data_IF_105985862142
#
_entry.id   IF_105985862142
#
_cell.length_a   1.000
_cell.length_b   1.000
_cell.length_c   1.000
_cell.angle_alpha   90.00
_cell.angle_beta   90.00
_cell.angle_gamma   90.00
#
_symmetry.space_group_name_H-M   'P 1'
#
loop_
_entity.id
_entity.type
_entity.pdbx_description
1 polymer ?
#
# COMPACT_ATOMS: atom_id res chain seq x y z
N UNK A 1 5.07 29.87 1.34
CA UNK A 1 6.19 29.20 1.74
C UNK A 1 6.78 27.60 0.97
N UNK A 2 7.81 28.03 0.78
CA UNK A 2 8.24 26.55 0.04
C UNK A 2 7.61 25.48 1.12
N UNK A 3 6.97 24.64 0.48
CA UNK A 3 6.60 23.50 1.19
C UNK A 3 7.42 21.72 0.40
N UNK A 4 8.58 22.20 -0.16
CA UNK A 4 9.59 21.43 -0.65
C UNK A 4 10.20 20.90 0.60
N UNK A 5 10.20 19.28 1.00
CA UNK A 5 11.12 18.42 1.48
C UNK A 5 11.90 18.03 1.16
N UNK A 6 12.98 18.17 1.56
CA UNK A 6 14.19 16.94 0.76
C UNK A 6 14.92 16.16 1.82
N UNK A 7 14.17 14.62 1.92
CA UNK A 7 14.72 13.67 2.42
C UNK A 7 16.42 13.25 2.63
N UNK A 8 16.87 12.98 3.70
CA UNK A 8 18.16 12.84 3.85
C UNK A 8 18.26 11.02 3.78
N UNK A 9 17.49 10.76 5.49
CA UNK A 9 17.58 9.76 5.69
C UNK A 9 16.23 9.19 6.42
N UNK A 10 15.80 8.01 5.14
CA UNK A 10 13.83 7.75 5.73
C UNK A 10 13.77 6.50 5.72
N UNK A 11 13.01 6.26 7.10
CA UNK A 11 12.17 5.16 7.60
C UNK A 11 11.22 4.88 7.03
N UNK A 12 11.65 3.80 6.13
CA UNK A 12 9.98 3.21 5.07
C UNK A 12 10.07 1.97 6.34
N UNK A 13 8.66 2.01 6.76
CA UNK A 13 8.06 1.06 7.42
C UNK A 13 7.25 -0.05 6.09
N UNK A 14 6.85 -1.30 6.51
CA UNK A 14 6.20 -2.17 5.81
C UNK A 14 7.10 -2.40 4.48
N UNK A 15 8.23 -1.72 3.58
CA UNK A 15 9.25 -1.95 2.36
C UNK A 15 9.35 -3.46 2.64
N UNK A 16 8.66 -4.46 2.43
CA UNK A 16 9.02 -6.16 2.03
C UNK A 16 7.41 -6.34 1.68
N UNK A 17 6.46 -5.32 2.11
CA UNK A 17 4.89 -5.54 1.39
C UNK A 17 5.31 -4.97 0.02
N UNK A 18 3.92 -5.14 -0.71
CA UNK A 18 3.72 -4.75 -1.72
C UNK A 18 3.81 -3.62 -2.58
N UNK A 19 3.50 -2.67 -1.35
CA UNK A 19 3.18 -0.85 -2.31
C UNK A 19 4.68 -0.74 -1.67
N UNK A 20 5.10 -0.97 -0.38
CA UNK A 20 6.30 -0.81 -0.23
C UNK A 20 7.61 -0.69 -0.44
N UNK A 21 7.57 -2.24 -1.21
CA UNK A 21 8.44 -2.58 -2.05
C UNK A 21 8.67 -2.30 -3.67
N UNK A 22 7.12 -1.62 -4.02
CA UNK A 22 7.63 -0.77 -5.64
C UNK A 22 8.38 0.06 -5.11
N UNK A 23 7.78 0.97 -3.95
CA UNK A 23 8.60 1.83 -4.03
C UNK A 23 10.30 2.27 -3.65
N UNK A 24 10.53 1.31 -2.55
CA UNK A 24 12.04 1.32 -2.67
C UNK A 24 12.75 1.07 -4.08
N UNK A 25 11.79 0.10 -4.61
CA UNK A 25 12.33 -0.59 -5.88
C UNK A 25 12.70 0.37 -6.69
N UNK A 26 11.95 1.51 -6.74
CA UNK A 26 12.17 2.60 -7.73
C UNK A 26 13.09 3.96 -6.80
N UNK A 27 12.77 3.89 -5.67
CA UNK A 27 13.48 5.08 -5.09
C UNK A 27 14.73 5.36 -4.78
N UNK A 28 15.50 3.47 -4.18
CA UNK A 28 16.39 3.45 -3.53
C UNK A 28 17.28 3.79 -4.83
N UNK A 29 17.15 2.91 -6.15
CA UNK A 29 18.05 3.46 -7.51
C UNK A 29 17.79 5.12 -8.09
N UNK A 30 17.05 5.89 -7.60
CA UNK A 30 16.44 7.27 -7.79
C UNK A 30 17.58 7.96 -7.49
N UNK A 31 17.63 7.76 -6.16
CA UNK A 31 17.97 8.69 -5.31
C UNK A 31 19.14 8.15 -4.28
N UNK A 32 20.25 8.73 -5.26
CA UNK A 32 21.69 7.48 -4.63
C UNK A 32 21.88 8.58 -3.27
N UNK A 33 21.60 9.90 -2.64
CA UNK A 33 21.87 10.57 -1.87
C UNK A 33 21.62 10.18 -0.74
N UNK A 34 19.97 9.59 -0.98
CA UNK A 34 19.31 9.59 0.42
C UNK A 34 19.37 8.43 1.15
N UNK A 35 19.69 7.99 2.48
CA UNK A 35 19.49 6.89 2.86
C UNK A 35 17.76 6.36 3.87
N UNK A 36 17.96 5.13 3.02
CA UNK A 36 16.67 4.82 3.22
C UNK A 36 17.08 3.31 4.31
N UNK A 37 16.24 3.09 5.34
CA UNK A 37 16.20 2.12 6.14
C UNK A 37 14.76 1.54 6.18
N UNK A 38 14.93 0.32 5.90
CA UNK A 38 13.38 -0.27 5.92
C UNK A 38 12.96 -1.01 6.79
N UNK A 39 12.08 -1.45 7.87
CA UNK A 39 11.53 -1.19 8.65
C UNK A 39 10.16 -2.56 8.69
N UNK A 40 10.55 -3.48 8.60
CA UNK A 40 9.59 -4.79 8.09
C UNK A 40 9.33 -5.57 9.02
N UNK A 41 8.32 -6.05 9.56
CA UNK A 41 7.96 -7.47 10.54
C UNK A 41 7.93 -8.92 9.89
N UNK A 42 8.29 -8.75 8.52
CA UNK A 42 8.10 -9.98 7.43
C UNK A 42 6.94 -11.14 8.08
N UNK A 43 5.60 -10.19 8.03
CA UNK A 43 4.31 -11.12 8.61
C UNK A 43 4.50 -12.20 7.09
N UNK A 44 3.26 -12.13 6.82
CA UNK A 44 2.31 -13.47 5.82
C UNK A 44 2.47 -12.58 4.27
N UNK A 45 2.41 -11.35 4.55
CA UNK A 45 2.71 -10.20 2.73
C UNK A 45 4.30 -10.02 2.85
N UNK A 46 4.90 -10.34 3.82
CA UNK A 46 6.25 -9.44 3.28
C UNK A 46 7.42 -10.81 3.11
N UNK A 47 7.97 -9.85 1.98
CA UNK A 47 8.84 -11.01 1.20
C UNK A 47 10.08 -10.29 0.75
N UNK A 48 11.24 -10.72 1.46
CA UNK A 48 12.45 -10.22 1.22
C UNK A 48 12.78 -10.48 0.17
N UNK A 49 12.69 -11.68 -0.87
CA UNK A 49 13.23 -11.97 -2.07
C UNK A 49 12.63 -10.58 -3.37
N UNK A 50 11.41 -10.45 -2.92
CA UNK A 50 11.18 -8.80 -3.73
C UNK A 50 11.83 -7.74 -3.78
N UNK A 51 13.09 -7.56 -2.89
CA UNK A 51 13.74 -6.40 -2.27
C UNK A 51 15.42 -6.42 -2.77
N UNK A 52 15.59 -8.31 -3.67
CA UNK A 52 16.78 -8.82 -3.78
C UNK A 52 17.58 -7.71 -4.70
N UNK A 53 16.30 -6.71 -5.75
CA UNK A 53 17.75 -6.17 -6.41
C UNK A 53 18.24 -4.36 -6.05
N UNK A 54 18.00 -4.87 -4.71
CA UNK A 54 18.50 -3.32 -4.18
C UNK A 54 19.04 -3.68 -2.56
N UNK A 55 19.18 -5.07 -2.39
CA UNK A 55 19.77 -5.20 -1.24
C UNK A 55 21.11 -5.19 -0.95
N UNK A 56 22.11 -4.92 -1.94
CA UNK A 56 23.26 -5.00 -2.11
C UNK A 56 23.73 -2.99 -2.03
N UNK A 57 22.62 -2.23 -2.04
CA UNK A 57 22.65 -1.07 -2.54
C UNK A 57 23.38 -0.24 -1.39
N UNK A 58 24.40 0.66 -1.55
CA UNK A 58 25.10 1.40 -0.51
C UNK A 58 24.32 2.55 0.70
N UNK A 59 22.93 2.91 -0.24
CA UNK A 59 22.03 3.50 0.20
C UNK A 59 20.54 2.59 1.20
N UNK A 60 20.27 1.41 1.01
CA UNK A 60 19.73 0.86 1.39
C UNK A 60 20.25 -0.13 2.75
N UNK A 61 19.49 0.28 3.76
CA UNK A 61 19.39 -0.88 5.02
C UNK A 61 18.18 -1.28 5.15
N UNK A 62 18.24 -2.88 5.32
CA UNK A 62 16.83 -3.71 6.03
C UNK A 62 16.91 -4.11 7.79
N UNK A 63 16.05 -3.69 8.20
CA UNK A 63 15.64 -4.03 9.64
C UNK A 63 14.91 -4.97 10.12
N UNK A 64 14.75 -6.25 10.19
CA UNK A 64 13.92 -6.81 10.86
C UNK A 64 13.39 -6.54 12.41
N UNK A 65 12.07 -6.36 12.50
CA UNK A 65 11.37 -5.96 13.22
C UNK A 65 9.55 -5.28 13.84
N UNK A 66 8.89 -5.14 14.28
CA UNK A 66 7.36 -4.41 14.76
C UNK A 66 7.45 -3.09 14.92
N UNK A 67 7.24 -2.81 14.08
CA UNK A 67 6.91 -1.46 14.37
C UNK A 67 5.89 -0.70 15.95
N UNK A 68 5.22 -2.14 16.22
CA UNK A 68 4.50 -2.11 17.64
C UNK A 68 5.98 -2.40 18.64
N UNK A 69 7.23 -2.49 18.47
CA UNK A 69 8.08 -2.75 19.43
C UNK A 69 8.63 -1.17 19.46
N UNK A 70 8.45 -0.67 20.76
CA UNK A 70 8.89 1.00 21.03
C UNK A 70 10.32 0.70 21.69
N UNK A 71 10.70 -0.16 21.97
CA UNK A 71 12.40 -0.19 22.34
C UNK A 71 13.06 -0.23 20.71
N UNK A 72 12.25 -1.36 19.83
CA UNK A 72 13.21 -1.19 19.10
C UNK A 72 13.50 -0.08 18.06
N UNK A 73 11.89 0.65 18.33
CA UNK A 73 12.35 1.58 16.86
C UNK A 73 12.60 3.19 17.33
N UNK A 74 12.43 3.14 18.98
CA UNK A 74 13.48 4.09 19.78
C UNK A 74 14.73 4.14 19.23
N UNK A 75 15.36 2.42 19.58
CA UNK A 75 16.79 1.96 19.20
C UNK A 75 17.10 2.84 17.61
N UNK A 76 16.57 2.50 16.85
CA UNK A 76 16.45 2.93 15.30
C UNK A 76 16.41 4.54 15.21
N UNK A 77 15.66 5.20 15.73
CA UNK A 77 15.69 6.56 16.21
C UNK A 77 17.42 7.59 16.91
N UNK A 78 17.56 6.30 17.41
CA UNK A 78 18.61 6.42 18.87
C UNK A 78 19.82 6.77 17.17
N UNK A 79 20.09 5.74 16.45
CA UNK A 79 21.06 5.22 15.84
C UNK A 79 21.09 5.89 14.27
N UNK A 80 19.82 6.58 13.79
CA UNK A 80 19.76 6.95 12.37
C UNK A 80 19.22 8.82 12.83
N UNK A 81 19.64 9.16 12.08
CA UNK A 81 18.83 11.06 11.99
C UNK A 81 18.07 10.88 10.94
N UNK A 82 16.80 9.98 11.30
CA UNK A 82 15.78 10.65 10.48
C UNK A 82 15.18 11.70 9.84
N UNK A 83 15.45 12.07 9.02
CA UNK A 83 14.37 13.43 8.44
C UNK A 83 13.21 13.14 8.39
N UNK A 84 12.60 11.83 7.53
CA UNK A 84 11.42 11.21 7.05
C UNK A 84 11.00 10.20 7.78
N UNK A 85 9.95 10.04 7.30
CA UNK A 85 9.53 8.26 7.51
C UNK A 85 8.30 8.07 6.62
N UNK A 86 8.35 7.16 5.84
CA UNK A 86 7.17 6.92 5.14
C UNK A 86 6.68 5.46 5.32
N UNK A 87 4.95 5.75 5.95
CA UNK A 87 4.94 4.48 7.16
C UNK A 87 3.63 3.95 5.88
N UNK A 88 4.36 2.67 5.40
CA UNK A 88 3.46 1.70 4.92
C UNK A 88 2.64 0.28 5.67
N UNK A 89 3.84 0.33 6.76
CA UNK A 89 3.19 -1.13 7.78
C UNK A 89 1.95 -1.07 7.91
N UNK A 90 1.23 -2.11 8.19
CA UNK A 90 -0.22 -2.08 8.38
C UNK A 90 -0.54 -3.58 7.64
N UNK A 91 -1.26 -4.43 8.49
CA UNK A 91 -2.19 -5.01 8.39
C UNK A 91 -3.50 -4.63 7.69
N UNK A 92 -3.56 -5.45 6.25
CA UNK A 92 -4.72 -4.86 5.08
C UNK A 92 -5.50 -6.21 4.69
N UNK A 93 -5.68 -6.99 5.53
CA UNK A 93 -6.46 -8.36 4.74
C UNK A 93 -8.00 -8.04 5.02
N UNK A 94 -8.63 -7.40 4.83
CA UNK A 94 -10.13 -7.47 5.17
C UNK A 94 -11.01 -8.61 5.93
N UNK A 95 -10.84 -9.53 5.25
CA UNK A 95 -11.19 -11.45 5.72
C UNK A 95 -10.44 -11.46 7.02
N UNK A 96 -9.56 -11.69 7.23
CA UNK A 96 -8.09 -11.92 8.58
C UNK A 96 -8.34 -10.44 9.41
N UNK A 97 -8.92 -9.40 9.17
CA UNK A 97 -9.26 -8.95 10.12
C UNK A 97 -10.76 -8.86 11.28
N UNK A 98 -11.84 -10.13 10.31
CA UNK A 98 -12.99 -10.25 10.44
C UNK A 98 -12.38 -11.61 11.92
N UNK A 99 -11.44 -12.42 11.31
CA UNK A 99 -10.95 -13.49 12.37
C UNK A 99 -10.38 -12.99 13.55
N UNK A 100 -9.26 -11.85 13.43
CA UNK A 100 -8.33 -11.73 14.19
C UNK A 100 -8.26 -10.18 14.63
N UNK A 101 -9.17 -9.12 15.22
CA UNK A 101 -9.45 -7.83 15.19
C UNK A 101 -7.91 -7.30 15.65
N UNK A 102 -8.20 -7.80 16.51
CA UNK A 102 -6.91 -7.27 17.59
C UNK A 102 -5.30 -7.12 16.65
N UNK A 103 -5.16 -8.03 15.81
CA UNK A 103 -3.82 -7.89 15.45
C UNK A 103 -4.14 -6.63 14.56
N UNK A 104 -4.99 -6.04 13.88
CA UNK A 104 -5.31 -5.14 12.92
C UNK A 104 -4.43 -3.76 14.43
N UNK A 105 -5.61 -3.94 15.11
CA UNK A 105 -5.53 -2.34 16.18
C UNK A 105 -4.17 -2.61 16.72
N UNK A 106 -3.59 -3.89 17.12
CA UNK A 106 -1.82 -3.56 17.60
C UNK A 106 -1.08 -3.24 16.05
N UNK A 107 -0.88 -3.40 15.07
CA UNK A 107 -0.27 -2.71 14.15
C UNK A 107 -0.68 -1.80 13.86
N UNK A 108 -1.57 -1.55 13.23
CA UNK A 108 -2.34 -0.03 12.62
C UNK A 108 -2.27 1.07 13.59
N UNK A 109 -3.11 0.75 14.71
CA UNK A 109 -3.18 1.47 15.61
C UNK A 109 -1.68 1.83 16.69
N UNK A 110 -1.26 0.58 17.62
CA UNK A 110 -0.65 1.18 18.11
C UNK A 110 0.87 1.14 17.91
N UNK A 111 0.89 0.30 16.52
CA UNK A 111 2.14 0.80 15.62
C UNK A 111 2.46 1.99 15.17
N UNK A 112 1.23 2.40 14.99
CA UNK A 112 1.28 3.93 14.32
C UNK A 112 1.85 4.92 15.34
N UNK A 113 1.17 4.86 16.62
CA UNK A 113 1.40 5.48 17.43
C UNK A 113 2.82 5.31 18.32
N UNK A 114 3.41 4.37 18.37
CA UNK A 114 4.75 3.97 18.53
C UNK A 114 5.76 4.87 17.44
N UNK A 115 5.56 4.87 16.34
CA UNK A 115 6.49 5.90 15.42
C UNK A 115 6.29 7.00 15.27
N UNK A 116 4.75 7.71 15.95
CA UNK A 116 4.72 9.44 15.76
C UNK A 116 5.19 9.29 16.61
N UNK A 117 5.42 8.78 18.20
CA UNK A 117 6.07 9.17 19.16
C UNK A 117 7.54 9.39 19.38
N UNK A 118 7.90 8.48 18.96
CA UNK A 118 9.28 8.22 18.30
C UNK A 118 9.83 9.37 17.67
N UNK A 119 8.85 9.90 16.74
CA UNK A 119 9.20 11.15 15.15
C UNK A 119 8.93 12.14 16.43
N UNK A 120 8.28 12.22 17.25
CA UNK A 120 8.01 13.25 17.66
C UNK A 120 9.23 14.10 19.02
N UNK A 121 9.91 12.76 19.72
CA UNK A 121 10.76 12.72 20.56
C UNK A 121 12.27 13.06 20.13
N UNK A 122 12.19 12.57 18.74
CA UNK A 122 13.51 12.41 18.21
C UNK A 122 13.55 14.06 17.48
N UNK A 123 12.62 14.64 16.76
CA UNK A 123 12.94 16.00 15.96
C UNK A 123 12.14 17.06 16.77
N UNK A 124 11.86 16.91 18.30
CA UNK A 124 11.86 18.15 19.37
C UNK A 124 13.30 18.64 19.36
N UNK A 125 13.38 19.91 19.35
CA UNK A 125 14.06 20.74 19.53
C UNK A 125 14.11 22.04 19.88
N UNK A 126 14.54 22.21 21.52
CA UNK A 126 14.22 23.49 21.95
C UNK A 126 12.96 23.53 22.42
N UNK A 127 12.24 22.43 22.46
CA UNK A 127 10.41 22.92 22.72
C UNK A 127 9.66 23.02 21.40
N UNK A 128 10.76 23.01 20.33
CA UNK A 128 9.53 22.58 18.62
C UNK A 128 10.39 22.16 17.87
N UNK A 129 9.47 21.65 16.40
CA UNK A 129 9.59 20.79 15.44
C UNK A 129 10.03 21.74 14.42
N UNK A 130 11.14 21.51 13.63
CA UNK A 130 10.84 22.32 12.31
C UNK A 130 10.42 21.21 11.10
N UNK A 131 9.46 22.29 10.75
CA UNK A 131 8.10 21.89 9.93
C UNK A 131 8.90 21.55 8.18
N UNK A 132 9.93 21.91 8.09
CA UNK A 132 10.55 21.70 6.75
C UNK A 132 11.89 20.87 6.94
N UNK A 133 12.35 20.70 7.82
CA UNK A 133 13.59 19.60 8.30
C UNK A 133 12.89 18.19 8.06
N UNK A 134 11.77 17.79 8.66
CA UNK A 134 11.38 16.58 8.75
C UNK A 134 9.92 16.63 8.41
N UNK A 135 9.45 15.35 8.25
CA UNK A 135 8.30 14.98 7.59
C UNK A 135 7.65 13.38 8.05
N UNK A 136 6.45 13.22 8.49
CA UNK A 136 6.21 11.80 8.72
C UNK A 136 4.89 11.59 8.04
N UNK A 137 5.18 10.90 6.85
CA UNK A 137 4.34 10.53 5.77
C UNK A 137 3.75 9.25 5.88
N UNK A 138 1.84 9.08 6.53
CA UNK A 138 1.32 8.29 6.34
C UNK A 138 0.61 7.75 5.71
N UNK A 139 0.45 6.43 4.68
CA UNK A 139 -0.22 5.77 3.70
C UNK A 139 -1.23 4.84 4.41
N UNK A 140 -2.26 5.62 3.89
CA UNK A 140 -3.97 4.89 4.36
C UNK A 140 -4.53 4.56 3.32
N UNK A 141 -6.18 4.07 3.26
CA UNK A 141 -6.89 3.77 2.20
C UNK A 141 -8.10 4.39 2.14
N UNK A 142 -8.72 4.17 1.23
CA UNK A 142 -10.22 4.60 0.63
C UNK A 142 -11.44 3.87 1.74
N UNK A 143 -10.90 2.92 1.99
CA UNK A 143 -11.57 2.02 2.71
C UNK A 143 -12.61 2.82 3.84
N UNK A 144 -11.50 3.67 4.36
CA UNK A 144 -12.01 4.77 5.48
C UNK A 144 -13.18 5.30 5.59
N UNK A 145 -13.31 5.64 4.40
CA UNK A 145 -14.67 6.58 4.05
C UNK A 145 -16.18 5.84 4.06
N UNK A 146 -15.99 4.14 3.69
CA UNK A 146 -17.16 3.63 3.62
C UNK A 146 -17.44 3.61 2.38
N UNK A 147 -18.74 3.27 2.15
CA UNK A 147 -19.32 2.89 0.69
C UNK A 147 -19.86 4.07 0.02
N UNK A 148 -20.03 4.40 -1.38
CA UNK A 148 -20.64 4.87 -1.75
C UNK A 148 -21.48 3.98 -2.85
N UNK A 149 -23.00 4.94 -3.13
CA UNK A 149 -24.03 4.61 -3.80
C UNK A 149 -23.38 4.89 -5.46
N UNK A 150 -24.67 4.71 -6.24
CA UNK A 150 -24.43 4.56 -7.69
C UNK A 150 -23.33 6.18 -8.42
N UNK A 151 -23.91 7.20 -7.46
CA UNK A 151 -22.49 7.92 -8.08
C UNK A 151 -21.77 8.42 -6.65
N UNK A 152 -20.79 10.01 -7.31
CA UNK A 152 -19.86 10.35 -6.20
C UNK A 152 -18.53 9.98 -6.54
N UNK A 153 -17.87 10.83 -5.63
CA UNK A 153 -16.49 9.97 -5.21
C UNK A 153 -15.59 10.43 -3.79
N UNK A 154 -14.95 9.94 -3.51
CA UNK A 154 -14.59 10.16 -1.90
C UNK A 154 -13.64 10.97 -2.51
N UNK A 155 -13.57 12.28 -1.28
CA UNK A 155 -12.29 13.20 -1.38
C UNK A 155 -11.79 13.65 -0.19
N UNK A 156 -10.63 14.65 -0.37
CA UNK A 156 -9.65 14.62 1.42
C UNK A 156 -11.28 15.49 2.34
N UNK A 157 -12.19 15.92 1.74
CA UNK A 157 -13.63 16.63 2.93
C UNK A 157 -14.34 15.35 3.29
N UNK A 158 -14.43 13.88 2.88
CA UNK A 158 -15.65 13.02 2.91
C UNK A 158 -15.41 12.31 4.13
N UNK A 159 -16.31 12.50 5.19
CA UNK A 159 -16.14 12.06 6.33
C UNK A 159 -15.96 10.85 6.41
N UNK A 160 -15.37 10.07 7.54
CA UNK A 160 -14.89 8.72 7.77
C UNK A 160 -16.14 7.86 7.80
N UNK A 161 -16.68 6.56 7.57
CA UNK A 161 -17.62 5.81 7.76
C UNK A 161 -16.81 4.56 7.45
N UNK A 162 -16.09 4.13 8.36
CA UNK A 162 -15.50 2.73 8.09
C UNK A 162 -16.55 1.62 8.58
N UNK A 163 -16.52 0.50 7.81
CA UNK A 163 -17.56 -1.21 7.80
C UNK A 163 -16.74 -2.15 7.91
N UNK A 164 -15.36 -2.17 8.27
CA UNK A 164 -14.80 -3.43 8.70
C UNK A 164 -13.75 -3.00 9.86
N UNK A 165 -13.55 -4.31 10.64
CA UNK A 165 -11.99 -4.28 11.55
C UNK A 165 -10.76 -3.29 11.22
N UNK A 166 -10.45 -3.71 9.86
CA UNK A 166 -9.36 -2.95 8.91
C UNK A 166 -9.54 -1.78 8.60
N UNK A 167 -10.37 -1.42 8.11
CA UNK A 167 -10.67 0.01 7.51
C UNK A 167 -10.67 1.15 9.18
N UNK A 168 -11.51 0.29 10.13
CA UNK A 168 -12.03 0.96 11.44
C UNK A 168 -10.47 1.49 12.01
N UNK A 169 -9.42 0.35 12.13
CA UNK A 169 -8.29 0.45 12.42
C UNK A 169 -7.40 1.36 11.49
N UNK A 170 -7.57 1.42 9.94
CA UNK A 170 -6.69 2.42 9.42
C UNK A 170 -7.50 4.15 9.58
N UNK A 171 -8.88 4.31 9.85
CA UNK A 171 -9.27 5.49 9.95
C UNK A 171 -8.77 5.76 12.01
N UNK A 172 -8.43 4.55 12.65
CA UNK A 172 -8.10 5.10 13.83
C UNK A 172 -6.80 5.47 14.06
N UNK A 173 -5.59 5.12 13.34
CA UNK A 173 -4.39 5.40 12.66
C UNK A 173 -4.32 6.68 11.75
N UNK A 174 -5.20 7.00 10.86
CA UNK A 174 -5.31 8.87 10.34
C UNK A 174 -5.20 9.47 11.22
N UNK A 175 -6.49 9.40 12.33
CA UNK A 175 -6.85 9.82 13.38
C UNK A 175 -5.71 10.64 14.47
N UNK A 176 -4.94 9.62 14.61
CA UNK A 176 -3.58 9.79 15.52
C UNK A 176 -2.76 10.71 14.86
N UNK A 177 -2.69 10.07 13.43
CA UNK A 177 -1.55 11.30 12.66
C UNK A 177 -2.15 12.83 12.39
N UNK A 178 -3.22 13.24 12.59
CA UNK A 178 -3.52 14.44 12.74
C UNK A 178 -3.87 14.70 13.99
N UNK A 179 -3.99 13.89 15.40
CA UNK A 179 -3.91 14.38 16.68
C UNK A 179 -2.35 14.85 17.08
N UNK A 180 -1.69 14.47 16.83
CA UNK A 180 -0.40 14.33 16.54
C UNK A 180 0.21 15.78 15.54
N UNK A 181 0.01 16.24 14.47
CA UNK A 181 -0.38 17.36 14.38
C UNK A 181 -0.71 18.53 14.64
N UNK A 182 -1.97 18.71 14.93
CA UNK A 182 -2.90 19.68 15.87
C UNK A 182 -1.99 19.56 16.98
N UNK A 183 -1.90 18.49 18.04
CA UNK A 183 -1.37 18.63 19.34
C UNK A 183 0.06 19.25 19.37
N UNK A 184 1.11 18.35 18.70
CA UNK A 184 2.51 18.30 19.27
C UNK A 184 3.60 19.24 17.81
N UNK A 185 2.48 19.77 17.03
CA UNK A 185 3.20 20.49 15.52
C UNK A 185 4.24 19.07 14.83
N UNK A 186 3.26 18.16 14.66
CA UNK A 186 4.73 17.23 14.31
C UNK A 186 3.87 17.33 12.50
N UNK A 187 5.13 17.48 11.75
CA UNK A 187 4.88 17.51 10.25
C UNK A 187 4.41 16.38 9.55
N UNK A 188 3.20 16.42 9.28
CA UNK A 188 3.04 15.10 9.10
C UNK A 188 2.31 15.26 7.41
N UNK A 189 1.59 14.35 6.27
CA UNK A 189 1.36 14.48 5.37
C UNK A 189 0.27 13.08 5.28
N UNK A 190 -0.89 12.85 4.93
CA UNK A 190 -1.80 11.91 4.56
C UNK A 190 -1.82 11.67 3.09
N UNK A 191 -2.26 10.48 2.74
CA UNK A 191 -3.31 10.07 1.52
C UNK A 191 -3.73 8.53 1.97
N UNK A 192 -4.75 8.87 1.19
CA UNK A 192 -5.89 8.01 1.25
C UNK A 192 -5.95 7.38 -0.55
N UNK A 193 -5.26 5.91 -0.96
CA UNK A 193 -5.40 5.30 -1.63
C UNK A 193 -6.63 4.26 -2.12
N UNK A 194 -6.88 4.78 -3.90
CA UNK A 194 -7.60 3.43 -4.11
C UNK A 194 -7.15 2.18 -4.31
N UNK A 195 -8.00 0.88 -4.64
CA UNK A 195 -7.11 -0.76 -4.62
C UNK A 195 -6.25 -0.49 -5.62
N UNK A 196 -4.96 -0.80 -5.08
CA UNK A 196 -3.79 -1.25 -5.46
C UNK A 196 -3.54 -2.24 -6.05
N UNK A 197 -3.34 -2.56 -7.67
CA UNK A 197 -2.93 -3.74 -8.08
C UNK A 197 -1.45 -3.25 -9.24
N UNK A 198 -0.74 -4.74 -9.69
CA UNK A 198 0.86 -4.73 -10.13
C UNK A 198 1.46 -5.63 -10.05
N UNK A 199 3.33 -5.60 -10.06
CA UNK A 199 3.89 -6.69 -9.73
C UNK A 199 3.92 -6.70 -8.53
N UNK A 200 4.66 -8.22 -7.51
CA UNK A 200 4.53 -8.68 -6.28
C UNK A 200 3.49 -8.23 -5.24
N UNK A 201 2.08 -8.18 -5.61
CA UNK A 201 0.81 -7.77 -5.16
C UNK A 201 0.80 -9.63 -4.23
N UNK A 202 0.50 -9.83 -3.49
CA UNK A 202 0.20 -11.13 -2.56
C UNK A 202 -0.52 -11.49 -3.15
N UNK A 203 -0.35 -13.24 -4.01
CA UNK A 203 -1.80 -14.15 -4.82
C UNK A 203 -3.12 -14.40 -3.95
N UNK A 204 -3.25 -13.87 -2.29
CA UNK A 204 -4.61 -13.99 -1.81
C UNK A 204 -5.36 -12.94 -2.94
N UNK A 205 -4.95 -11.44 -3.40
CA UNK A 205 -6.20 -10.09 -3.35
C UNK A 205 -6.30 -10.57 -4.80
N UNK A 206 -7.55 -9.92 -5.53
CA UNK A 206 -8.91 -10.21 -6.63
C UNK A 206 -7.46 -11.02 -7.72
N UNK A 207 -6.58 -9.50 -8.33
CA UNK A 207 -5.96 -9.79 -9.68
C UNK A 207 -5.09 -10.72 -9.84
N UNK A 208 -3.77 -11.12 -8.50
CA UNK A 208 -3.12 -12.11 -8.79
C UNK A 208 -3.62 -13.26 -8.67
N UNK A 209 -4.48 -13.53 -7.70
CA UNK A 209 -5.01 -14.82 -7.42
C UNK A 209 -5.94 -15.52 -9.09
N UNK A 210 -6.57 -14.90 -9.70
CA UNK A 210 -7.72 -15.03 -10.42
C UNK A 210 -6.16 -15.01 -11.60
N UNK A 211 -5.04 -14.75 -12.20
CA UNK A 211 -3.83 -14.82 -13.16
C UNK A 211 -4.03 -16.12 -12.85
N UNK A 212 -3.24 -16.42 -11.37
CA UNK A 212 -2.76 -17.42 -10.62
C UNK A 212 -3.73 -18.56 -11.29
N UNK A 213 -5.06 -18.69 -11.11
CA UNK A 213 -6.24 -19.68 -11.26
C UNK A 213 -6.63 -20.03 -12.93
N UNK A 214 -6.42 -18.82 -13.53
CA UNK A 214 -6.59 -19.15 -15.00
C UNK A 214 -5.40 -19.48 -15.49
N UNK A 215 -4.21 -19.28 -15.14
CA UNK A 215 -3.20 -19.70 -15.78
C UNK A 215 -3.37 -21.20 -15.72
N UNK A 216 -3.50 -21.62 -14.32
CA UNK A 216 -4.01 -23.41 -14.16
C UNK A 216 -5.30 -23.88 -14.15
N UNK A 217 -5.96 -23.08 -14.97
CA UNK A 217 -7.51 -23.37 -15.04
C UNK A 217 -8.64 -24.05 -14.10
N UNK A 218 -7.91 -23.52 -12.99
CA UNK A 218 -8.49 -23.82 -11.37
C UNK A 218 -9.92 -23.20 -11.09
N UNK A 219 -10.72 -23.50 -10.29
CA UNK A 219 -11.85 -22.36 -10.36
C UNK A 219 -11.49 -21.14 -9.99
N UNK A 220 -12.60 -20.28 -10.23
CA UNK A 220 -11.52 -18.49 -9.88
C UNK A 220 -13.06 -17.90 -9.35
N UNK A 221 -13.08 -18.06 -7.86
CA UNK A 221 -13.67 -17.42 -6.76
C UNK A 221 -14.60 -16.48 -7.13
N UNK A 222 -15.80 -16.03 -7.80
CA UNK A 222 -16.44 -14.35 -7.37
C UNK A 222 -17.26 -14.07 -6.11
N UNK A 223 -17.02 -13.63 -5.92
CA UNK A 223 -17.93 -13.30 -4.27
C UNK A 223 -19.24 -12.31 -5.14
N UNK A 224 -20.39 -12.95 -4.41
CA UNK A 224 -21.86 -12.45 -4.98
C UNK A 224 -21.96 -13.01 -6.09
N UNK A 225 -22.59 -11.73 -6.97
CA UNK A 225 -22.82 -11.27 -8.67
C UNK A 225 -21.29 -10.84 -9.36
N UNK A 226 -20.59 -10.53 -7.81
CA UNK A 226 -19.29 -9.76 -8.80
C UNK A 226 -19.21 -7.97 -9.49
N UNK A 227 -20.92 -8.25 -8.57
CA UNK A 227 -21.32 -6.77 -9.11
C UNK A 227 -20.09 -5.32 -7.84
N UNK A 228 -19.98 -5.83 -7.16
CA UNK A 228 -18.89 -4.69 -6.60
C UNK A 228 -17.98 -4.09 -7.23
N UNK A 229 -17.98 -2.66 -6.95
CA UNK A 229 -16.69 -1.88 -8.04
C UNK A 229 -15.71 -1.26 -7.05
N UNK A 230 -14.50 -1.63 -7.77
CA UNK A 230 -13.24 -1.05 -7.38
C UNK A 230 -12.78 0.39 -8.53
N UNK A 231 -12.25 1.12 -8.36
CA UNK A 231 -11.46 1.78 -8.49
C UNK A 231 -9.72 1.72 -8.33
N UNK A 232 -9.13 1.28 -9.76
CA UNK A 232 -8.01 0.45 -9.74
C UNK A 232 -6.93 1.54 -9.93
N UNK A 233 -6.19 1.09 -9.22
CA UNK A 233 -4.83 2.23 -9.59
C UNK A 233 -3.45 1.26 -9.65
N UNK A 234 -2.53 1.34 -10.55
CA UNK A 234 -1.28 1.14 -10.65
C UNK A 234 -0.44 1.65 -9.77
N UNK A 235 0.12 0.00 -9.16
CA UNK A 235 1.55 0.46 -7.73
C UNK A 235 2.31 1.35 -7.95
N UNK A 236 2.82 1.21 -9.48
CA UNK A 236 3.91 1.96 -10.04
C UNK A 236 3.46 3.66 -10.09
N UNK A 237 1.94 3.79 -10.44
CA UNK A 237 1.62 5.25 -10.47
C UNK A 237 1.61 5.71 -9.06
N UNK A 238 1.09 5.18 -7.99
CA UNK A 238 0.97 5.33 -6.28
C UNK A 238 2.34 5.61 -6.42
N UNK A 239 3.48 4.52 -6.07
CA UNK A 239 4.95 5.24 -5.84
C UNK A 239 5.02 6.06 -6.34
N UNK A 240 5.00 6.77 -7.58
CA UNK A 240 4.99 8.28 -7.98
C UNK A 240 4.45 9.47 -7.09
N UNK A 241 3.09 8.76 -7.11
CA UNK A 241 2.58 9.72 -6.27
C UNK A 241 3.03 9.90 -4.68
N UNK A 242 3.14 8.99 -3.87
CA UNK A 242 3.97 8.81 -3.00
C UNK A 242 4.96 9.98 -2.63
N UNK A 243 6.36 9.31 -3.98
CA UNK A 243 7.46 10.46 -4.04
C UNK A 243 7.32 11.85 -3.89
N UNK A 244 6.16 12.27 -4.98
CA UNK A 244 5.78 13.53 -5.12
C UNK A 244 4.91 14.10 -3.79
N UNK A 245 4.07 13.30 -3.28
CA UNK A 245 3.53 14.10 -1.72
C UNK A 245 4.55 14.23 -1.10
N UNK A 246 5.54 12.98 -0.40
CA UNK A 246 6.75 13.17 0.52
C UNK A 246 7.47 14.72 0.17
N UNK A 247 7.43 15.12 -0.90
CA UNK A 247 8.15 15.74 -1.14
C UNK A 247 8.34 17.11 -1.20
N UNK A 248 6.63 17.09 -2.12
CA UNK A 248 6.05 18.48 -2.36
C UNK A 248 4.49 18.17 -1.55
N UNK A 249 4.13 17.56 -1.03
CA UNK A 249 2.77 17.98 -0.59
C UNK A 249 3.15 18.60 1.07
N UNK A 250 1.48 19.34 1.26
CA UNK A 250 1.58 20.71 2.49
C UNK A 250 1.26 19.73 3.56
N UNK A 251 2.23 19.97 4.72
CA UNK A 251 1.93 19.34 6.11
C UNK A 251 0.70 19.69 6.12
N UNK A 252 0.06 18.73 7.17
CA UNK A 252 -1.20 18.55 7.59
C UNK A 252 -2.42 18.06 6.84
N UNK A 253 -1.73 18.09 5.63
CA UNK A 253 -3.02 17.81 4.58
C UNK A 253 -2.90 16.57 4.14
N UNK A 254 -4.21 16.15 3.28
CA UNK A 254 -4.15 14.88 3.37
C UNK A 254 -4.33 15.12 1.77
N UNK A 255 -4.57 13.99 0.87
CA UNK A 255 -4.13 13.71 -0.36
C UNK A 255 -4.85 12.18 -0.78
N UNK A 256 -5.58 12.41 -1.37
CA UNK A 256 -6.41 11.19 -2.15
C UNK A 256 -6.02 11.00 -3.29
N UNK A 257 -5.58 9.52 -3.94
CA UNK A 257 -4.92 9.41 -4.75
C UNK A 257 -5.75 8.21 -5.67
N UNK A 258 -6.30 8.38 -6.76
CA UNK A 258 -7.06 7.28 -7.71
C UNK A 258 -6.71 7.34 -9.15
N UNK A 259 -7.36 5.63 -9.13
CA UNK A 259 -6.83 5.16 -10.42
C UNK A 259 -7.62 6.05 -11.53
N UNK A 260 -9.27 6.75 -11.02
CA UNK A 260 -10.09 7.09 -12.07
C UNK A 260 -10.78 5.71 -13.49
N UNK A 261 -10.80 4.30 -12.34
CA UNK A 261 -10.88 3.24 -13.26
C UNK A 261 -11.42 1.99 -12.50
N UNK A 262 -12.49 3.19 -12.46
CA UNK A 262 -13.62 2.17 -11.77
C UNK A 262 -14.18 1.08 -12.90
N UNK A 263 -14.21 -0.31 -12.58
CA UNK A 263 -14.65 -1.59 -13.07
C UNK A 263 -15.48 -2.30 -11.31
N UNK A 264 -16.41 -3.45 -12.40
CA UNK A 264 -16.71 -4.44 -11.60
C UNK A 264 -16.10 -5.10 -11.20
N UNK A 265 -16.09 -5.94 -10.50
CA UNK A 265 -14.90 -7.31 -10.05
C UNK A 265 -15.14 -8.35 -11.15
N UNK A 266 -16.40 -8.47 -11.55
CA UNK A 266 -16.83 -9.66 -12.62
C UNK A 266 -16.03 -9.08 -14.01
N UNK A 267 -16.31 -8.13 -14.11
CA UNK A 267 -15.73 -7.29 -15.73
C UNK A 267 -14.06 -7.19 -15.26
N UNK A 268 -13.58 -7.01 -14.51
CA UNK A 268 -12.27 -7.11 -14.12
C UNK A 268 -11.77 -8.85 -14.44
N UNK A 269 -12.16 -9.98 -13.44
CA UNK A 269 -11.95 -11.31 -13.75
C UNK A 269 -12.71 -11.41 -15.36
N UNK A 270 -13.06 -11.06 -16.15
CA UNK A 270 -13.61 -11.42 -17.76
C UNK A 270 -11.62 -11.18 -18.22
N UNK A 271 -11.90 -10.17 -18.00
CA UNK A 271 -10.93 -8.98 -19.05
C UNK A 271 -9.08 -9.80 -18.49
N UNK A 272 -9.10 -9.97 -17.32
CA UNK A 272 -8.01 -10.88 -16.90
C UNK A 272 -7.99 -12.76 -17.45
N UNK A 273 -8.93 -13.12 -17.49
CA UNK A 273 -9.38 -14.76 -18.30
C UNK A 273 -9.03 -14.02 -19.17
N UNK A 274 -9.24 -13.26 -20.40
CA UNK A 274 -8.75 -12.88 -21.84
C UNK A 274 -7.10 -12.57 -21.52
N UNK A 275 -6.63 -12.00 -21.22
CA UNK A 275 -5.40 -11.73 -21.01
C UNK A 275 -4.71 -12.30 -20.95
N UNK A 276 -4.71 -13.90 -19.73
CA UNK A 276 -3.88 -14.95 -19.72
C UNK A 276 -3.95 -15.96 -21.11
N UNK A 277 -5.45 -16.16 -21.37
CA UNK A 277 -5.69 -17.01 -22.32
C UNK A 277 -4.95 -16.28 -23.58
N UNK A 278 -4.96 -15.13 -23.95
CA UNK A 278 -3.98 -14.45 -25.23
C UNK A 278 -2.15 -14.75 -25.15
N UNK A 279 -2.08 -14.50 -23.13
CA UNK A 279 -0.97 -14.72 -23.33
C UNK A 279 -0.09 -16.10 -23.35
N UNK A 280 -1.08 -17.10 -23.17
CA UNK A 280 -0.88 -18.50 -23.14
C UNK A 280 -1.23 -19.16 -24.39
N UNK A 281 -2.00 -18.93 -26.00
CA UNK A 281 -2.07 -18.94 -26.99
C UNK A 281 -3.32 -20.19 -26.65
N UNK A 282 -4.22 -19.76 -25.79
CA UNK A 282 -5.36 -20.04 -25.77
C UNK A 282 -6.65 -19.51 -26.30
N UNK A 283 -7.45 -20.06 -26.84
CA UNK A 283 -9.03 -19.56 -27.27
C UNK A 283 -9.33 -18.61 -25.95
N UNK A 284 -10.01 -17.48 -26.89
CA UNK A 284 -10.13 -16.70 -25.40
C UNK A 284 -11.45 -16.93 -25.09
N UNK A 285 -11.42 -17.00 -23.61
CA UNK A 285 -12.94 -17.39 -23.07
C UNK A 285 -12.53 -18.50 -22.49
N UNK A 286 -11.70 -19.36 -22.65
CA UNK A 286 -11.61 -20.88 -21.70
C UNK A 286 -11.22 -20.78 -20.58
N UNK A 287 -10.68 -19.58 -19.72
CA UNK A 287 -10.70 -19.24 -18.39
C UNK A 287 -12.17 -18.95 -17.71
N UNK A 288 -12.72 -18.32 -18.47
CA UNK A 288 -13.80 -17.69 -18.15
C UNK A 288 -15.00 -18.71 -17.44
N UNK A 289 -14.82 -20.02 -18.21
CA UNK A 289 -15.63 -21.29 -18.22
C UNK A 289 -15.24 -21.68 -16.62
N UNK A 290 -13.82 -21.28 -15.45
CA UNK A 290 -13.73 -21.60 -14.70
C UNK A 290 -14.48 -20.90 -13.48
N UNK A 291 -15.24 -19.92 -13.51
CA UNK A 291 -15.71 -19.13 -13.28
C UNK A 291 -17.01 -19.29 -12.02
N UNK A 292 -16.87 -19.79 -10.93
CA UNK A 292 -17.87 -19.78 -10.07
C UNK A 292 -18.36 -18.85 -8.75
N UNK A 293 -19.32 -18.54 -8.70
CA UNK A 293 -19.99 -17.81 -8.08
C UNK A 293 -20.30 -18.28 -6.11
N UNK A 294 -19.16 -17.38 -5.53
CA UNK A 294 -19.74 -18.10 -3.95
C UNK A 294 -20.20 -17.13 -2.83
N UNK A 295 -20.34 -17.13 -2.02
CA UNK A 295 -21.06 -16.48 -0.89
C UNK A 295 -20.41 -15.08 -0.37
N UNK A 296 -21.50 -14.25 -0.66
CA UNK A 296 -20.70 -13.03 -0.47
C UNK A 296 -20.17 -12.94 0.99
N UNK A 297 -18.90 -12.09 1.57
CA UNK A 297 -18.25 -11.41 2.56
C UNK A 297 -19.25 -10.40 3.62
N UNK A 298 -19.39 -10.66 4.71
CA UNK A 298 -19.85 -9.86 5.62
C UNK A 298 -19.30 -8.18 5.25
N UNK A 299 -20.40 -7.29 5.28
CA UNK A 299 -19.88 -6.01 5.31
C UNK A 299 -18.98 -5.46 4.08
N UNK A 300 -18.96 -6.33 3.11
CA UNK A 300 -18.66 -6.36 1.56
C UNK A 300 -19.16 -4.66 1.12
N UNK A 301 -18.39 -3.89 1.12
CA UNK A 301 -18.90 -2.39 0.60
C UNK A 301 -18.92 -2.66 -0.97
N UNK A 302 -20.01 -2.06 -1.37
CA UNK A 302 -20.56 -1.98 -2.78
C UNK A 302 -19.59 -0.91 -3.94
N UNK A 303 -19.55 0.39 -3.72
CA UNK A 303 -18.48 1.14 -4.79
C UNK A 303 -18.26 1.64 -3.61
N UNK A 304 -16.30 1.51 -4.62
CA UNK A 304 -15.12 2.65 -4.39
C UNK A 304 -15.10 3.69 -5.36
N UNK A 305 -14.76 4.68 -5.51
CA UNK A 305 -14.40 5.49 -5.90
C UNK A 305 -13.54 6.92 -5.57
N UNK A 306 -12.60 6.89 -6.47
CA UNK A 306 -11.72 8.25 -5.39
C UNK A 306 -11.33 9.61 -6.47
N UNK A 307 -11.72 11.03 -6.05
CA UNK A 307 -10.77 12.31 -6.53
C UNK A 307 -9.88 12.37 -6.53
N UNK A 308 -8.95 12.52 -7.10
CA UNK A 308 -7.42 13.03 -7.12
C UNK A 308 -7.21 13.99 -7.57
N UNK A 309 -7.87 14.81 -7.51
CA UNK A 309 -8.38 16.22 -8.55
C UNK A 309 -7.51 16.95 -7.67
N UNK A 310 -7.11 17.45 -6.17
CA UNK A 310 -6.23 18.01 -5.38
C UNK A 310 -4.90 17.74 -5.77
N UNK A 311 -4.59 16.04 -5.73
CA UNK A 311 -3.08 15.92 -5.94
C UNK A 311 -2.95 16.22 -7.40
N UNK A 312 -3.53 15.93 -8.76
CA UNK A 312 -3.20 16.44 -10.15
C UNK A 312 -2.97 17.63 -10.19
N UNK A 313 -3.97 19.02 -9.51
CA UNK A 313 -3.53 20.15 -9.71
C UNK A 313 -2.84 20.84 -8.38
N UNK A 314 -2.55 20.41 -7.63
CA UNK A 314 -1.81 21.35 -6.52
C UNK A 314 -0.43 20.53 -7.09
N UNK A 315 0.05 19.19 -7.19
CA UNK A 315 1.00 18.82 -7.47
C UNK A 315 1.81 18.09 -8.99
N UNK A 316 1.06 18.52 -9.85
CA UNK A 316 0.94 18.11 -11.11
C UNK A 316 1.16 16.10 -11.54
N UNK A 317 0.43 15.73 -10.58
CA UNK A 317 0.56 14.19 -10.72
C UNK A 317 0.07 13.79 -11.86
N UNK A 318 0.41 12.85 -12.61
CA UNK A 318 -0.37 12.07 -13.57
C UNK A 318 -0.14 10.64 -13.44
N UNK A 319 -1.20 10.02 -13.91
CA UNK A 319 -0.68 8.51 -14.23
C UNK A 319 -0.06 8.02 -15.96
N UNK A 320 0.46 7.21 -15.04
CA UNK A 320 1.75 6.37 -16.70
C UNK A 320 0.67 4.99 -17.06
N UNK A 321 0.18 5.14 -16.34
CA UNK A 321 -0.70 3.59 -16.78
C UNK A 321 -2.21 3.83 -17.36
N UNK A 322 -3.14 3.21 -18.66
CA UNK A 322 -4.22 2.95 -18.11
C UNK A 322 -4.47 1.72 -17.55
N UNK A 323 -5.90 1.42 -17.28
CA UNK A 323 -6.24 0.17 -16.27
C UNK A 323 -5.79 -0.81 -17.37
N UNK A 324 -6.58 -0.52 -18.40
CA UNK A 324 -6.03 -1.88 -19.68
C UNK A 324 -4.40 -2.15 -19.75
N UNK A 325 -3.72 -1.55 -19.68
CA UNK A 325 -1.98 -1.30 -20.11
C UNK A 325 -1.86 -2.00 -19.02
N UNK A 326 -2.24 -1.56 -17.70
CA UNK A 326 -1.68 -1.92 -16.19
C UNK A 326 -1.76 -3.11 -16.41
N UNK A 327 -3.05 -3.56 -16.60
CA UNK A 327 -3.35 -5.29 -15.91
C UNK A 327 -2.71 -5.82 -16.82
N UNK A 328 -2.56 -5.55 -18.59
CA UNK A 328 -1.68 -6.46 -19.04
C UNK A 328 -0.65 -6.56 -18.92
N UNK A 329 0.42 -5.62 -18.73
CA UNK A 329 1.76 -5.39 -17.96
C UNK A 329 1.48 -6.69 -16.54
N UNK A 330 0.76 -6.45 -15.94
CA UNK A 330 0.66 -7.20 -14.30
C UNK A 330 0.24 -8.63 -14.88
N UNK A 331 -0.48 -8.96 -15.91
CA UNK A 331 -0.79 -10.66 -16.24
C UNK A 331 0.71 -10.92 -16.54
N UNK A 332 1.66 -10.10 -17.65
CA UNK A 332 2.99 -10.98 -18.42
C UNK A 332 3.82 -11.03 -17.33
N UNK A 333 3.92 -9.86 -16.00
CA UNK A 333 4.65 -9.97 -14.57
C UNK A 333 4.42 -11.38 -14.06
N UNK A 334 3.33 -11.72 -13.92
CA UNK A 334 3.08 -13.01 -13.18
C UNK A 334 3.08 -14.17 -13.92
N UNK A 335 2.92 -14.18 -15.12
CA UNK A 335 3.23 -15.34 -15.89
C UNK A 335 4.88 -15.43 -16.36
N UNK A 336 5.83 -14.54 -16.00
CA UNK A 336 7.50 -14.19 -16.38
C UNK A 336 7.74 -14.73 -14.78
N UNK A 337 7.18 -14.15 -13.60
CA UNK A 337 7.66 -14.48 -12.38
C UNK A 337 7.49 -15.67 -11.80
N UNK A 338 7.22 -16.90 -12.01
CA UNK A 338 6.67 -18.01 -11.72
C UNK A 338 7.38 -18.75 -10.21
N UNK A 339 9.11 -18.25 -10.16
CA UNK A 339 9.71 -18.49 -9.46
C UNK A 339 9.30 -17.80 -7.62
N UNK A 340 9.34 -16.48 -8.42
CA UNK A 340 8.39 -15.42 -7.04
C UNK A 340 7.28 -15.71 -6.57
N UNK A 341 6.37 -15.99 -7.36
CA UNK A 341 4.90 -16.61 -7.38
C UNK A 341 5.01 -17.66 -6.34
N UNK A 342 5.94 -18.95 -6.35
CA UNK A 342 6.23 -20.00 -6.04
C UNK A 342 6.84 -19.96 -4.74
N UNK A 343 7.56 -19.17 -4.77
CA UNK A 343 8.29 -18.88 -3.26
C UNK A 343 6.97 -18.41 -2.22
N UNK A 344 6.03 -17.33 -2.54
CA UNK A 344 5.04 -16.74 -1.76
C UNK A 344 4.33 -17.62 -1.38
N UNK A 345 4.10 -19.18 -2.37
CA UNK A 345 2.42 -19.68 -2.10
C UNK A 345 3.13 -21.01 -0.84
N UNK A 346 4.40 -21.32 -1.51
CA UNK A 346 5.39 -22.63 -0.11
C UNK A 346 5.95 -21.13 0.78
N UNK A 347 5.48 -20.49 1.06
CA UNK A 347 6.01 -20.04 2.10
C UNK A 347 7.91 -19.82 2.28
N UNK A 348 8.26 -20.58 1.22
CA UNK A 348 9.91 -20.72 1.20
C UNK A 348 11.00 -19.56 1.63
N UNK A 349 10.52 -18.51 1.35
CA UNK A 349 11.02 -17.19 1.44
C UNK A 349 11.27 -17.07 3.08
N UNK A 350 10.60 -18.03 4.20
CA UNK A 350 10.44 -18.07 5.21
C UNK A 350 11.80 -18.74 6.18
N UNK A 351 12.44 -19.31 5.29
CA UNK A 351 13.33 -20.27 5.55
C UNK A 351 14.86 -19.56 5.14
N UNK A 352 14.90 -18.51 4.33
CA UNK A 352 15.92 -17.74 4.35
C UNK A 352 15.91 -16.43 5.16
N UNK A 353 14.67 -16.26 6.24
CA UNK A 353 14.99 -15.08 7.32
C UNK A 353 15.58 -15.70 8.34
N UNK A 354 15.36 -17.05 8.64
CA UNK A 354 15.68 -17.86 10.13
C UNK A 354 17.66 -18.36 9.89
N UNK A 355 18.09 -17.71 8.59
CA UNK A 355 19.36 -18.48 8.44
C UNK A 355 20.21 -17.28 8.55
N UNK A 356 20.05 -15.54 9.06
CA UNK A 356 20.73 -14.19 9.28
C UNK A 356 20.49 -14.10 10.39
#
# INVERSE_FOLDING_TARGET
MSTHHSPRVVLVTGGAGFIGANFLLRMVPRYPDVQFVNLDALTYAGNPMTLQPIEDAENYTFVHGDIADGALVQRLFDEHDFSTVAHFAAESHVDRSILDPLAFVRTNVVGTATLLDAARRAWTTEGAIDPVAFRFYHISTDEVFGTLGDTGAFDETTPYDPHSPYSASKAGSDHLVRAYADTYGLPVVISNCSNNYGPFQFPEKLIPLMITKARDLAPLPVYGAGENVRDWLHVEDHADAIDLILRDGRNSETYCIGGRAERRNLDVVHTLCDLVDEALGREVGTAREQITFVKDRPGHDFRYAIDAGKLETELGWTRNHTFESGLRATVAWYLANESWLQAVMDQSYRDCVQTQ
#
